data_IF_079796225055
#
_entry.id   IF_079796225055
#
_cell.length_a   1.000
_cell.length_b   1.000
_cell.length_c   1.000
_cell.angle_alpha   90.00
_cell.angle_beta   90.00
_cell.angle_gamma   90.00
#
_symmetry.space_group_name_H-M   'P 1'
#
loop_
_entity.id
_entity.type
_entity.pdbx_description
1 polymer ?
#
# COMPACT_ATOMS: atom_id res chain seq x y z
N UNK A 1 -11.36 13.88 -13.11
CA UNK A 1 -11.42 14.82 -12.90
C UNK A 1 -10.91 15.49 -11.58
N UNK A 2 -9.96 14.26 -10.72
CA UNK A 2 -9.31 14.58 -9.71
C UNK A 2 -7.52 15.37 -10.30
N UNK A 3 -6.97 14.74 -10.77
CA UNK A 3 -5.52 15.21 -11.80
C UNK A 3 -6.06 16.53 -12.71
N UNK A 4 -6.81 16.47 -13.06
CA UNK A 4 -7.30 18.16 -13.79
C UNK A 4 -7.46 19.17 -12.88
N UNK A 5 -7.78 18.78 -11.60
CA UNK A 5 -8.41 19.71 -10.65
C UNK A 5 -7.16 20.01 -10.02
N UNK A 6 -6.21 19.35 -9.55
CA UNK A 6 -5.30 19.25 -7.94
C UNK A 6 -4.23 20.29 -8.44
N UNK A 7 -3.87 20.62 -9.86
CA UNK A 7 -2.56 21.85 -9.82
C UNK A 7 -3.18 22.76 -9.22
N UNK A 8 -4.40 23.30 -9.57
CA UNK A 8 -4.93 24.40 -8.99
C UNK A 8 -5.26 24.54 -7.53
N UNK A 9 -5.04 23.57 -6.64
CA UNK A 9 -5.59 23.65 -5.19
C UNK A 9 -4.42 24.05 -4.58
N UNK A 10 -4.62 24.92 -3.55
CA UNK A 10 -2.73 25.54 -2.60
C UNK A 10 -3.07 24.51 -1.03
N UNK A 11 -4.08 24.44 -1.11
CA UNK A 11 -3.99 23.76 0.79
C UNK A 11 -3.68 22.32 0.26
N UNK A 12 -2.51 22.33 1.32
CA UNK A 12 -1.81 20.78 1.07
C UNK A 12 -2.47 19.95 1.92
N UNK A 13 -3.05 19.80 2.57
CA UNK A 13 -3.93 18.85 3.56
C UNK A 13 -5.03 18.37 2.54
N UNK A 14 -5.63 18.71 1.41
CA UNK A 14 -6.86 18.93 0.78
C UNK A 14 -5.87 18.30 -0.69
N UNK A 15 -4.71 18.71 -0.97
CA UNK A 15 -3.95 17.85 -1.87
C UNK A 15 -4.01 16.30 -1.37
N UNK A 16 -3.72 16.04 -0.31
CA UNK A 16 -3.01 14.80 0.31
C UNK A 16 -4.53 13.86 0.28
N UNK A 17 -4.80 14.43 0.40
CA UNK A 17 -6.17 14.05 0.81
C UNK A 17 -6.64 13.17 -1.04
N UNK A 18 -6.60 14.19 -1.71
CA UNK A 18 -7.16 14.04 -2.84
C UNK A 18 -6.17 13.00 -3.89
N UNK A 19 -4.90 12.58 -3.35
CA UNK A 19 -4.13 12.05 -3.64
C UNK A 19 -3.94 10.51 -3.06
N UNK A 20 -4.66 10.39 -1.49
CA UNK A 20 -5.41 9.62 -1.31
C UNK A 20 -6.40 8.86 -2.20
N UNK A 21 -7.41 9.45 -1.99
CA UNK A 21 -8.55 9.62 -2.97
C UNK A 21 -8.21 8.54 -4.08
N UNK A 22 -7.53 9.66 -5.08
CA UNK A 22 -6.52 8.79 -6.22
C UNK A 22 -5.85 7.09 -6.73
N UNK A 23 -5.47 7.25 -5.35
CA UNK A 23 -4.61 6.03 -4.77
C UNK A 23 -5.88 4.82 -4.83
N UNK A 24 -6.78 5.15 -4.12
CA UNK A 24 -8.07 4.49 -3.56
C UNK A 24 -8.62 3.81 -4.62
N UNK A 25 -9.34 4.98 -5.57
CA UNK A 25 -9.36 4.78 -6.93
C UNK A 25 -9.18 3.75 -7.46
N UNK A 26 -7.66 3.98 -7.24
CA UNK A 26 -7.14 2.88 -8.59
C UNK A 26 -6.74 1.77 -8.48
N UNK A 27 -6.81 1.23 -6.89
CA UNK A 27 -6.88 0.31 -6.27
C UNK A 27 -8.12 -0.27 -6.30
N UNK A 28 -9.26 0.10 -5.76
CA UNK A 28 -10.56 -0.81 -5.88
C UNK A 28 -11.64 -0.69 -6.75
N UNK A 29 -11.45 0.67 -7.09
CA UNK A 29 -12.89 1.25 -7.94
C UNK A 29 -12.81 0.88 -9.69
N UNK A 30 -11.52 1.36 -9.84
CA UNK A 30 -11.24 0.97 -11.55
C UNK A 30 -11.09 -0.72 -11.94
N UNK A 31 -11.59 -1.02 -13.31
CA UNK A 31 -11.81 -2.43 -13.37
C UNK A 31 -10.45 -3.16 -13.82
N UNK A 32 -10.03 -4.46 -13.90
CA UNK A 32 -9.37 -5.00 -14.19
C UNK A 32 -8.82 -4.81 -15.82
N UNK A 33 -9.78 -4.55 -17.04
CA UNK A 33 -9.18 -4.17 -18.27
C UNK A 33 -8.35 -2.73 -18.36
N UNK A 34 -8.94 -2.10 -16.97
CA UNK A 34 -8.59 -0.64 -17.37
C UNK A 34 -7.29 -0.31 -16.50
N UNK A 35 -7.32 -1.05 -15.65
CA UNK A 35 -6.49 -1.00 -14.37
C UNK A 35 -5.03 -0.23 -14.22
N UNK A 36 -4.64 -0.64 -15.48
CA UNK A 36 -2.83 -0.61 -16.04
C UNK A 36 -2.74 0.21 -16.87
N UNK A 37 -3.61 0.39 -17.56
CA UNK A 37 -3.44 2.39 -18.37
C UNK A 37 -3.73 3.25 -17.54
N UNK A 38 -4.74 3.25 -16.88
CA UNK A 38 -5.02 4.59 -15.81
C UNK A 38 -4.42 4.90 -14.75
N UNK A 39 -3.33 3.65 -14.41
CA UNK A 39 -2.41 3.37 -13.31
C UNK A 39 -1.10 4.14 -13.84
N UNK A 40 -0.38 3.80 -14.76
CA UNK A 40 0.05 4.30 -15.31
C UNK A 40 -0.06 5.90 -16.09
N UNK A 41 -1.51 6.00 -16.63
CA UNK A 41 -1.60 7.61 -17.04
C UNK A 41 -1.78 8.25 -15.80
N UNK A 42 -1.87 7.98 -14.52
CA UNK A 42 -2.37 8.68 -13.12
C UNK A 42 -0.63 9.13 -12.89
N UNK A 43 0.28 8.01 -12.95
CA UNK A 43 1.62 8.32 -12.49
C UNK A 43 2.12 9.32 -13.48
N UNK A 44 1.92 8.93 -14.68
CA UNK A 44 3.05 10.20 -15.60
C UNK A 44 1.97 11.60 -15.31
N UNK A 45 0.92 11.65 -15.01
CA UNK A 45 0.37 13.00 -14.99
C UNK A 45 0.63 13.73 -13.26
N UNK A 46 1.00 12.60 -12.31
CA UNK A 46 2.00 12.94 -11.12
C UNK A 46 3.37 13.51 -11.52
N UNK A 47 4.39 12.73 -12.49
CA UNK A 47 5.44 13.67 -12.73
C UNK A 47 5.23 14.75 -13.57
N UNK A 48 4.39 14.73 -14.85
CA UNK A 48 4.13 16.15 -14.77
C UNK A 48 3.75 17.40 -13.58
N UNK A 49 3.18 17.16 -12.93
CA UNK A 49 2.90 18.09 -11.78
C UNK A 49 3.75 18.22 -10.62
N UNK A 50 4.43 17.48 -10.97
CA UNK A 50 5.91 17.72 -9.79
C UNK A 50 6.75 18.59 -10.26
N UNK A 51 6.96 18.27 -11.77
CA UNK A 51 7.85 19.22 -12.66
C UNK A 51 7.27 20.03 -13.05
N UNK A 52 6.05 20.89 -12.62
CA UNK A 52 5.53 22.26 -13.02
C UNK A 52 4.80 23.17 -11.70
N UNK A 53 5.13 22.36 -10.64
CA UNK A 53 4.82 22.67 -9.25
C UNK A 53 5.78 24.01 -8.82
N UNK A 54 5.41 24.50 -7.78
CA UNK A 54 6.14 25.58 -7.60
C UNK A 54 7.65 25.27 -6.99
N UNK A 55 8.98 25.42 -7.07
CA UNK A 55 10.21 24.73 -6.56
C UNK A 55 10.04 24.41 -5.09
N UNK A 56 10.32 23.06 -4.78
CA UNK A 56 10.76 22.85 -2.90
C UNK A 56 8.72 23.55 -2.49
N UNK A 57 7.99 23.21 -3.34
CA UNK A 57 6.61 23.23 -2.28
C UNK A 57 6.40 22.21 -1.86
N UNK A 58 5.63 21.94 -1.21
CA UNK A 58 4.55 20.81 -0.11
C UNK A 58 3.64 19.94 -1.29
N UNK A 59 3.35 20.54 -1.96
CA UNK A 59 2.81 19.87 -3.51
C UNK A 59 3.47 19.26 -4.27
N UNK A 60 4.77 19.92 -4.29
CA UNK A 60 5.91 19.61 -5.47
C UNK A 60 5.95 18.27 -4.83
N UNK A 61 6.78 17.76 -3.44
CA UNK A 61 6.80 17.09 -2.37
C UNK A 61 5.91 15.69 -2.40
N UNK A 62 4.83 16.07 -2.49
CA UNK A 62 3.57 15.10 -2.49
C UNK A 62 3.29 14.54 -3.91
N UNK A 63 3.38 15.34 -5.01
CA UNK A 63 3.17 15.11 -6.03
C UNK A 63 4.42 14.03 -6.34
N UNK A 64 5.75 13.92 -6.05
CA UNK A 64 6.63 12.93 -6.01
C UNK A 64 6.52 11.60 -5.30
N UNK A 65 6.24 11.99 -4.24
CA UNK A 65 5.74 10.86 -3.34
C UNK A 65 4.66 9.82 -3.96
N UNK A 66 3.97 10.52 -4.24
CA UNK A 66 2.43 9.61 -5.09
C UNK A 66 2.83 9.17 -6.56
N UNK A 67 3.66 9.77 -7.00
CA UNK A 67 4.02 9.27 -8.51
C UNK A 67 4.74 8.04 -8.09
N UNK A 68 5.40 8.01 -7.35
CA UNK A 68 6.54 6.88 -6.30
C UNK A 68 5.48 5.44 -5.86
N UNK A 69 4.78 6.18 -5.32
CA UNK A 69 3.32 4.96 -4.85
C UNK A 69 2.81 4.30 -6.27
N UNK A 70 2.59 5.22 -7.02
CA UNK A 70 1.42 4.80 -8.57
C UNK A 70 2.54 4.36 -9.56
N UNK A 71 3.85 3.99 -9.28
CA UNK A 71 4.86 3.55 -10.38
C UNK A 71 4.56 2.29 -10.60
N UNK A 72 4.24 1.55 -12.29
CA UNK A 72 3.99 0.86 -12.56
C UNK A 72 4.69 0.68 -13.98
N UNK A 73 5.32 1.24 -14.51
CA UNK A 73 5.97 1.42 -16.00
C UNK A 73 7.31 1.02 -15.73
N UNK A 74 8.04 0.18 -16.65
CA UNK A 74 9.56 0.33 -16.45
C UNK A 74 10.44 1.81 -16.33
N UNK A 75 9.47 2.64 -17.28
CA UNK A 75 10.23 4.38 -17.77
C UNK A 75 9.84 4.67 -16.24
N UNK A 76 8.78 4.87 -15.52
CA UNK A 76 8.37 5.49 -14.39
C UNK A 76 9.74 4.77 -13.14
N UNK A 77 10.00 3.58 -13.16
CA UNK A 77 10.42 3.20 -12.33
C UNK A 77 12.44 4.00 -12.56
N UNK A 78 12.51 4.10 -13.57
CA UNK A 78 13.67 4.70 -13.75
C UNK A 78 13.76 6.31 -13.89
N UNK A 79 12.63 6.70 -13.58
CA UNK A 79 12.82 8.08 -13.35
C UNK A 79 12.76 7.80 -11.23
N UNK A 80 11.75 7.30 -10.87
CA UNK A 80 11.85 6.85 -9.40
C UNK A 80 13.79 6.67 -8.97
N UNK A 81 14.29 5.77 -9.91
CA UNK A 81 15.41 5.79 -9.65
C UNK A 81 16.55 6.63 -10.09
N UNK A 82 16.37 7.17 -11.13
CA UNK A 82 17.10 9.04 -11.06
C UNK A 82 16.88 9.32 -10.07
N UNK A 83 15.71 9.61 -9.65
CA UNK A 83 15.49 10.79 -8.26
C UNK A 83 16.10 10.29 -7.10
N UNK A 84 16.19 8.98 -6.86
CA UNK A 84 17.10 8.47 -5.71
C UNK A 84 18.43 8.76 -5.50
N UNK A 85 18.83 8.53 -6.83
CA UNK A 85 20.54 8.62 -7.05
C UNK A 85 21.09 9.77 -7.32
N UNK A 86 20.07 10.80 -7.72
CA UNK A 86 20.38 12.29 -7.91
C UNK A 86 20.59 12.28 -9.49
N UNK A 87 20.82 11.42 -10.44
CA UNK A 87 21.16 11.86 -11.63
C UNK A 87 20.37 12.45 -11.56
N UNK A 88 18.40 12.78 -11.74
CA UNK A 88 17.86 13.79 -11.99
C UNK A 88 17.23 14.61 -10.32
N UNK A 89 17.41 15.52 -11.29
CA UNK A 89 17.08 16.70 -9.93
C UNK A 89 15.83 17.83 -10.30
N UNK A 90 15.06 17.59 -9.42
CA UNK A 90 13.81 18.47 -9.34
C UNK A 90 13.96 19.85 -8.92
N UNK A 91 14.02 20.61 -9.74
CA UNK A 91 14.37 22.02 -8.75
C UNK A 91 13.63 22.63 -7.51
N UNK A 92 14.14 22.54 -5.88
CA UNK A 92 13.90 23.30 -5.00
C UNK A 92 13.74 21.35 -4.19
N UNK A 93 13.29 20.79 -4.88
CA UNK A 93 13.17 19.30 -4.64
C UNK A 93 14.15 18.59 -3.61
N UNK A 94 14.67 18.52 -2.07
CA UNK A 94 15.27 17.82 -1.21
C UNK A 94 14.66 16.62 -1.03
N UNK A 95 15.95 15.43 -1.82
CA UNK A 95 16.00 13.90 -1.01
C UNK A 95 16.32 13.72 0.33
N UNK A 96 15.62 13.96 1.38
CA UNK A 96 15.66 13.53 2.74
C UNK A 96 15.32 12.16 3.04
N UNK A 97 15.61 11.88 4.07
CA UNK A 97 15.80 10.22 4.61
C UNK A 97 14.47 9.51 4.41
N UNK A 98 13.18 10.77 4.49
CA UNK A 98 11.69 10.16 4.15
C UNK A 98 11.73 9.73 3.21
N UNK A 99 12.06 10.74 2.05
CA UNK A 99 11.42 10.65 0.34
C UNK A 99 12.64 9.32 -0.12
N UNK A 100 13.76 9.46 0.49
CA UNK A 100 14.83 7.97 0.11
C UNK A 100 13.58 7.09 0.08
N UNK A 101 13.58 6.96 1.85
CA UNK A 101 12.95 4.96 1.62
C UNK A 101 11.25 5.20 0.70
N UNK A 102 10.38 6.15 0.67
CA UNK A 102 9.06 5.90 -0.04
C UNK A 102 9.99 5.83 -1.58
N UNK A 103 11.01 5.85 -2.15
CA UNK A 103 11.44 5.88 -3.60
C UNK A 103 12.00 4.92 -3.65
N UNK A 104 12.53 3.92 -2.33
CA UNK A 104 13.13 2.81 -2.17
C UNK A 104 12.21 1.69 -2.31
N UNK A 105 11.11 2.23 -1.34
CA UNK A 105 9.92 1.42 -1.55
C UNK A 105 9.13 1.26 -2.94
N UNK A 106 8.95 2.36 -3.58
CA UNK A 106 8.18 2.23 -4.85
C UNK A 106 9.49 1.03 -5.81
N UNK A 107 10.80 1.41 -5.98
CA UNK A 107 11.87 0.28 -6.43
C UNK A 107 11.55 -1.17 -5.93
N UNK A 108 11.48 -1.39 -4.80
CA UNK A 108 11.70 -2.86 -4.24
C UNK A 108 9.68 -3.14 -5.13
N UNK A 109 9.04 -2.80 -4.65
CA UNK A 109 7.89 -3.19 -5.30
C UNK A 109 7.56 -3.80 -6.45
N UNK A 110 8.51 -2.54 -7.52
CA UNK A 110 8.78 -2.72 -9.06
C UNK A 110 9.88 -4.29 -8.90
N UNK A 111 9.84 -4.57 -7.95
CA UNK A 111 11.30 -5.70 -8.22
C UNK A 111 12.58 -5.17 -8.79
N UNK A 112 12.98 -3.63 -9.37
CA UNK A 112 14.00 -2.83 -9.15
C UNK A 112 15.04 -2.75 -8.10
N UNK A 113 14.71 -3.26 -7.09
CA UNK A 113 15.62 -3.68 -5.84
C UNK A 113 15.27 -4.63 -5.01
N UNK A 114 16.25 -5.10 -4.21
CA UNK A 114 16.25 -6.25 -3.51
C UNK A 114 16.51 -5.91 -1.96
N UNK A 115 16.61 -6.88 -0.86
CA UNK A 115 17.17 -6.62 0.49
C UNK A 115 18.13 -5.95 0.28
N UNK A 116 19.25 -6.59 -0.53
CA UNK A 116 20.58 -5.85 -0.09
C UNK A 116 20.25 -4.24 -0.19
N UNK A 117 19.38 -3.86 -1.11
CA UNK A 117 19.51 -1.95 -1.29
C UNK A 117 18.92 -1.77 0.61
N UNK A 118 17.57 -2.39 1.13
CA UNK A 118 16.77 -1.87 1.95
C UNK A 118 17.82 -1.98 3.02
N UNK A 119 19.07 -3.10 3.24
CA UNK A 119 20.05 -2.87 4.38
C UNK A 119 20.62 -2.03 4.41
N UNK A 120 21.40 -1.92 3.29
CA UNK A 120 22.14 -0.63 2.47
C UNK A 120 21.47 0.37 3.16
N UNK A 121 20.39 1.37 2.59
CA UNK A 121 19.43 1.95 3.35
C UNK A 121 19.34 2.19 4.91
N UNK A 122 19.05 0.99 5.40
CA UNK A 122 18.79 0.96 7.04
C UNK A 122 20.00 1.18 7.75
N UNK A 123 21.04 0.65 7.26
CA UNK A 123 22.66 1.16 7.65
C UNK A 123 22.84 3.33 7.53
N UNK A 124 22.27 3.42 6.61
CA UNK A 124 22.44 4.71 6.41
C UNK A 124 21.15 5.41 7.42
N UNK A 125 20.04 4.78 7.88
CA UNK A 125 19.26 5.35 8.90
C UNK A 125 18.51 4.60 10.00
N UNK A 126 19.63 4.56 10.63
CA UNK A 126 19.85 3.28 12.04
C UNK A 126 18.57 4.63 13.22
N UNK A 127 17.25 5.41 12.48
CA UNK A 127 16.38 5.85 13.32
C UNK A 127 15.34 4.63 13.50
N UNK A 128 13.77 5.05 14.27
CA UNK A 128 13.66 4.40 14.49
C UNK A 128 12.67 4.49 13.06
N UNK A 129 12.41 5.95 12.38
CA UNK A 129 11.51 5.49 11.51
C UNK A 129 12.07 4.93 9.72
N UNK A 130 13.97 4.76 10.26
CA UNK A 130 14.14 3.87 9.13
C UNK A 130 13.81 2.57 9.66
N UNK A 131 13.82 2.02 10.63
CA UNK A 131 13.57 1.03 11.13
C UNK A 131 11.80 0.69 10.66
N UNK A 132 11.04 1.24 10.58
CA UNK A 132 9.67 1.09 10.25
C UNK A 132 9.53 1.09 8.96
N UNK A 133 10.72 1.67 8.30
CA UNK A 133 10.52 1.95 6.72
C UNK A 133 11.16 0.62 6.02
N UNK A 134 12.32 -0.04 6.12
CA UNK A 134 12.68 -0.88 6.05
C UNK A 134 11.92 -2.03 6.53
N UNK A 135 11.28 -2.40 7.19
CA UNK A 135 10.18 -3.51 7.66
C UNK A 135 8.96 -3.34 6.84
N UNK A 136 8.50 -2.12 6.31
CA UNK A 136 7.70 -1.95 5.19
C UNK A 136 8.21 -2.33 3.59
N UNK A 137 9.30 -1.62 3.55
CA UNK A 137 9.56 -2.49 2.05
C UNK A 137 10.41 -3.90 1.86
N UNK A 138 10.75 -4.66 3.15
CA UNK A 138 11.04 -5.55 3.38
C UNK A 138 9.48 -6.83 3.02
N UNK A 139 8.74 -6.26 3.64
CA UNK A 139 7.32 -6.40 3.93
C UNK A 139 6.56 -6.60 1.87
N UNK A 140 7.49 -5.70 1.36
CA UNK A 140 6.78 -5.13 0.11
C UNK A 140 7.33 -6.36 -1.22
N UNK A 141 8.53 -6.51 -0.83
CA UNK A 141 9.23 -7.66 -1.52
C UNK A 141 8.20 -8.38 -2.69
N UNK A 142 8.34 -7.96 -4.18
CA UNK A 142 7.34 -8.63 -4.59
C UNK A 142 7.78 -9.99 -5.44
N UNK A 143 7.64 -10.99 -4.52
CA UNK A 143 8.59 -12.67 -4.86
C UNK A 143 6.92 -13.49 -3.39
N UNK A 144 7.01 -14.62 -3.76
CA UNK A 144 5.92 -15.84 -3.81
C UNK A 144 7.14 -15.75 -1.53
N UNK A 145 8.35 -16.15 -2.02
CA UNK A 145 8.78 -16.62 -0.36
C UNK A 145 8.88 -15.43 0.67
N UNK A 146 9.39 -14.06 -0.35
CA UNK A 146 9.48 -13.05 0.64
C UNK A 146 7.62 -12.86 1.42
N UNK A 147 6.71 -12.83 0.44
CA UNK A 147 5.13 -12.88 1.28
C UNK A 147 5.18 -13.86 2.42
N UNK A 148 5.96 -15.35 1.88
CA UNK A 148 5.67 -16.23 3.09
C UNK A 148 6.51 -15.55 4.39
N UNK A 149 8.00 -15.07 4.19
CA UNK A 149 8.31 -14.98 5.22
C UNK A 149 7.81 -13.93 6.10
N UNK A 150 7.15 -12.72 5.48
CA UNK A 150 6.50 -11.48 5.84
C UNK A 150 5.13 -12.13 6.82
N UNK A 151 4.29 -13.04 6.01
CA UNK A 151 2.91 -13.76 6.43
C UNK A 151 3.42 -14.23 7.82
N UNK A 152 4.17 -15.19 7.89
CA UNK A 152 4.94 -15.86 9.13
C UNK A 152 5.72 -14.90 10.14
N UNK A 153 6.24 -13.41 9.95
CA UNK A 153 6.62 -12.58 10.77
C UNK A 153 5.22 -12.54 11.49
N UNK A 154 4.46 -11.64 10.99
CA UNK A 154 3.31 -10.82 10.83
C UNK A 154 1.64 -11.40 11.94
N UNK A 155 2.05 -12.51 11.20
CA UNK A 155 0.94 -13.52 11.85
C UNK A 155 1.23 -15.07 12.63
N UNK A 156 2.18 -15.39 12.08
CA UNK A 156 2.38 -16.86 13.33
C UNK A 156 3.60 -16.50 14.06
N UNK A 157 4.67 -15.70 14.15
CA UNK A 157 5.42 -15.65 15.11
C UNK A 157 4.94 -14.49 15.84
N UNK A 158 4.29 -13.14 15.17
CA UNK A 158 3.94 -12.19 15.75
C UNK A 158 5.03 -11.61 17.51
N UNK A 159 6.31 -11.77 16.71
CA UNK A 159 7.38 -11.24 17.30
C UNK A 159 7.75 -9.34 17.17
N UNK A 160 6.79 -9.03 16.32
CA UNK A 160 7.15 -7.65 15.98
C UNK A 160 6.79 -6.81 16.69
N UNK A 161 7.44 -5.52 17.19
CA UNK A 161 6.79 -4.27 18.12
C UNK A 161 5.31 -4.02 17.46
N UNK A 162 4.64 -3.14 17.70
CA UNK A 162 2.68 -2.50 17.43
C UNK A 162 3.66 -2.02 15.89
N UNK A 163 4.62 -0.81 15.72
CA UNK A 163 5.05 -0.28 14.98
C UNK A 163 5.67 -0.95 13.73
N UNK A 164 6.63 -1.63 13.95
CA UNK A 164 7.22 -2.62 13.05
C UNK A 164 6.41 -3.62 12.22
N UNK A 165 5.32 -3.69 13.28
CA UNK A 165 3.92 -4.74 12.62
C UNK A 165 3.11 -4.18 11.61
N UNK A 166 2.61 -2.45 11.81
CA UNK A 166 2.12 -1.88 11.31
C UNK A 166 2.47 -1.74 9.87
N UNK A 167 4.09 -1.20 10.14
CA UNK A 167 4.81 -1.18 8.76
C UNK A 167 4.63 -2.54 7.87
N UNK A 168 4.48 -3.31 8.71
CA UNK A 168 4.95 -4.90 7.56
C UNK A 168 3.61 -5.21 7.38
N UNK A 169 2.47 -4.78 7.92
CA UNK A 169 1.03 -5.04 7.36
C UNK A 169 1.20 -4.25 5.97
N UNK A 170 1.09 -2.93 6.26
CA UNK A 170 1.21 -2.03 5.09
C UNK A 170 2.54 -2.19 4.11
N UNK A 171 3.33 -2.85 3.96
CA UNK A 171 3.79 -3.40 2.88
C UNK A 171 3.73 -4.82 2.65
N UNK A 172 2.98 -6.00 3.20
CA UNK A 172 2.63 -7.07 2.57
C UNK A 172 1.29 -6.68 1.47
N UNK A 173 0.69 -5.72 2.13
CA UNK A 173 -0.11 -5.54 0.51
C UNK A 173 -0.07 -4.67 0.02
N UNK A 174 1.29 -3.89 -0.18
CA UNK A 174 1.87 -3.57 -0.87
C UNK A 174 2.32 -3.96 -1.97
N UNK A 175 1.78 -4.35 -3.54
CA UNK A 175 1.71 -5.19 -4.63
C UNK A 175 1.26 -4.40 -6.11
N UNK A 176 2.17 -5.00 -7.11
CA UNK A 176 1.64 -4.77 -8.16
C UNK A 176 0.84 -5.78 -8.41
N UNK A 177 1.50 -7.18 -8.47
CA UNK A 177 0.84 -8.00 -8.80
C UNK A 177 -0.03 -8.42 -7.58
N UNK A 178 -1.87 -8.83 -7.87
CA UNK A 178 -2.26 -9.10 -6.65
C UNK A 178 -2.09 -11.13 -6.57
N UNK A 179 -1.59 -11.55 -7.82
CA UNK A 179 -1.64 -13.24 -7.36
C UNK A 179 -1.06 -13.22 -6.26
N UNK A 180 0.20 -12.18 -5.82
CA UNK A 180 0.60 -12.55 -4.62
C UNK A 180 0.32 -12.87 -3.39
N UNK A 181 -1.10 -11.92 -3.62
CA UNK A 181 -1.89 -12.34 -2.51
C UNK A 181 -2.91 -13.38 -2.08
N UNK A 182 -3.08 -14.12 -3.38
CA UNK A 182 -4.21 -15.05 -3.79
C UNK A 182 -3.87 -16.21 -2.31
N UNK A 183 -2.61 -16.54 -1.84
CA UNK A 183 -2.72 -18.04 -1.28
C UNK A 183 -2.90 -17.45 0.40
N UNK A 184 -2.53 -16.33 0.10
CA UNK A 184 -3.01 -15.81 1.65
C UNK A 184 -4.80 -15.47 1.86
N UNK A 185 -5.69 -15.26 1.41
CA UNK A 185 -7.23 -15.32 1.27
C UNK A 185 -7.79 -16.62 2.32
N UNK A 186 -7.61 -17.69 2.34
CA UNK A 186 -8.01 -18.52 3.12
C UNK A 186 -7.26 -18.48 4.64
N UNK A 187 -6.28 -18.36 4.08
CA UNK A 187 -5.11 -18.34 5.79
C UNK A 187 -5.12 -17.11 6.54
N UNK A 188 -5.85 -16.28 6.04
CA UNK A 188 -6.32 -15.11 6.65
C UNK A 188 -7.57 -15.36 7.63
N UNK A 189 -8.78 -15.67 6.69
CA UNK A 189 -9.81 -16.11 7.84
C UNK A 189 -9.57 -17.59 8.82
N UNK A 190 -8.92 -18.42 8.19
CA UNK A 190 -8.09 -19.03 9.54
C UNK A 190 -7.47 -18.64 10.57
N UNK A 191 -6.55 -17.35 10.25
CA UNK A 191 -5.83 -17.20 10.77
C UNK A 191 -6.38 -16.10 12.09
N UNK A 192 -7.41 -15.50 11.88
CA UNK A 192 -8.12 -14.55 12.48
C UNK A 192 -8.77 -14.57 13.72
N UNK A 193 -9.09 -15.91 14.48
CA UNK A 193 -10.07 -16.12 15.20
C UNK A 193 -8.78 -16.05 16.69
N UNK A 194 -7.73 -17.24 16.14
CA UNK A 194 -6.56 -17.03 17.03
C UNK A 194 -6.18 -16.08 17.70
N UNK A 195 -5.59 -15.13 16.34
CA UNK A 195 -4.96 -14.09 16.66
C UNK A 195 -5.96 -13.20 17.40
N UNK A 196 -7.21 -12.93 17.25
CA UNK A 196 -8.18 -12.10 18.10
C UNK A 196 -8.15 -12.33 19.83
N UNK A 197 -7.80 -14.25 19.90
CA UNK A 197 -8.20 -15.01 21.21
C UNK A 197 -6.54 -14.28 21.78
N UNK A 198 -5.76 -14.15 21.11
CA UNK A 198 -4.07 -14.11 21.63
C UNK A 198 -3.30 -13.19 21.41
N UNK A 199 -3.80 -12.23 20.67
CA UNK A 199 -2.91 -10.63 20.69
C UNK A 199 -3.56 -9.87 21.07
N UNK A 200 -3.13 -8.59 21.49
CA UNK A 200 -3.17 -7.32 21.99
C UNK A 200 -4.39 -6.64 21.19
N UNK A 201 -5.67 -6.06 21.59
CA UNK A 201 -6.44 -5.33 20.61
C UNK A 201 -6.43 -4.72 19.54
N UNK A 202 -4.66 -3.74 19.62
CA UNK A 202 -3.98 -2.90 18.89
C UNK A 202 -3.67 -3.93 17.68
N UNK A 203 -2.70 -4.67 18.40
CA UNK A 203 -2.11 -5.70 17.11
C UNK A 203 -2.89 -6.30 16.38
N UNK A 204 -3.83 -7.26 17.72
CA UNK A 204 -5.38 -8.09 16.48
C UNK A 204 -6.00 -7.42 15.14
N UNK A 205 -6.40 -5.39 15.97
CA UNK A 205 -6.95 -4.96 14.92
C UNK A 205 -6.16 -4.27 13.28
N UNK A 206 -4.94 -4.06 13.98
CA UNK A 206 -4.15 -4.15 12.89
C UNK A 206 -3.82 -5.51 11.31
N UNK A 207 -3.94 -5.99 12.13
CA UNK A 207 -3.55 -7.50 11.21
C UNK A 207 -5.60 -8.14 10.73
N UNK A 208 -6.34 -7.83 11.58
CA UNK A 208 -7.89 -8.00 11.24
C UNK A 208 -7.96 -7.16 9.84
N UNK A 209 -7.68 -5.25 10.00
CA UNK A 209 -7.87 -4.68 9.32
C UNK A 209 -7.25 -4.59 7.87
N UNK A 210 -5.63 -4.52 8.00
CA UNK A 210 -4.49 -4.72 7.30
C UNK A 210 -4.38 -5.80 6.24
N UNK A 211 -4.97 -6.59 6.81
CA UNK A 211 -4.24 -8.22 5.89
C UNK A 211 -5.86 -8.37 5.40
N UNK A 212 -6.90 -8.00 6.02
CA UNK A 212 -8.09 -8.46 4.98
C UNK A 212 -8.07 -8.20 3.52
N UNK A 213 -8.14 -9.34 3.05
CA UNK A 213 -8.05 -9.67 1.24
C UNK A 213 -8.54 -8.82 0.16
N UNK A 214 -8.67 -7.08 0.21
CA UNK A 214 -9.58 -6.65 -0.19
C UNK A 214 -9.06 -6.07 -1.31
N UNK A 215 -7.98 -6.23 -1.43
CA UNK A 215 -7.45 -6.00 -3.07
C UNK A 215 -7.90 -7.11 -4.21
N UNK A 216 -8.15 -8.64 -4.03
CA UNK A 216 -8.61 -9.59 -4.18
C UNK A 216 -10.16 -9.24 -4.31
N UNK A 217 -10.45 -8.03 -4.83
CA UNK A 217 -12.18 -7.48 -5.08
C UNK A 217 -12.73 -8.05 -5.96
N UNK A 218 -13.45 -9.52 -5.42
CA UNK A 218 -14.49 -10.62 -5.96
C UNK A 218 -15.56 -11.17 -5.05
N UNK A 219 -16.33 -10.98 -5.75
CA UNK A 219 -17.53 -11.58 -4.64
C UNK A 219 -17.02 -12.81 -3.99
N UNK A 220 -16.18 -14.02 -4.47
CA UNK A 220 -15.33 -15.21 -3.29
C UNK A 220 -15.08 -14.16 -2.34
N UNK A 221 -14.77 -13.32 -2.41
CA UNK A 221 -14.25 -12.52 -1.05
C UNK A 221 -15.34 -11.88 -0.32
N UNK A 222 -16.34 -11.51 -0.81
CA UNK A 222 -17.32 -11.26 0.21
C UNK A 222 -18.03 -12.90 0.63
N UNK A 223 -18.32 -13.60 -0.11
CA UNK A 223 -18.88 -14.77 0.60
C UNK A 223 -18.15 -15.69 0.90
N UNK A 224 -16.86 -15.52 1.32
CA UNK A 224 -16.29 -16.07 2.51
C UNK A 224 -15.63 -15.22 3.65
N UNK A 225 -16.34 -13.68 3.60
CA UNK A 225 -16.14 -13.18 4.63
C UNK A 225 -17.71 -13.06 5.51
N UNK A 226 -19.07 -13.40 4.93
CA UNK A 226 -20.42 -14.07 4.94
C UNK A 226 -20.07 -15.45 5.59
N UNK A 227 -19.87 -16.45 5.22
CA UNK A 227 -19.02 -17.74 5.75
C UNK A 227 -18.72 -17.15 7.10
N UNK A 228 -18.02 -16.60 7.17
CA UNK A 228 -16.93 -16.25 8.74
C UNK A 228 -18.27 -15.77 9.36
N UNK A 229 -18.45 -15.07 8.78
CA UNK A 229 -19.72 -14.19 9.87
C UNK A 229 -20.50 -14.98 10.41
N UNK A 230 -21.45 -16.14 9.45
CA UNK A 230 -21.78 -16.82 10.16
C UNK A 230 -21.57 -17.82 11.17
N UNK A 231 -20.33 -17.98 11.11
CA UNK A 231 -19.74 -19.18 12.24
C UNK A 231 -18.94 -18.41 13.35
N UNK A 232 -19.27 -17.21 13.80
CA UNK A 232 -18.76 -16.44 14.31
C UNK A 232 -19.34 -16.73 15.70
N UNK A 233 -19.13 -16.68 16.94
CA UNK A 233 -19.76 -16.34 18.22
C UNK A 233 -20.47 -15.35 18.39
N UNK A 234 -21.56 -15.48 19.13
CA UNK A 234 -22.52 -14.57 19.58
C UNK A 234 -22.12 -13.19 20.17
N UNK A 235 -20.93 -13.60 21.09
CA UNK A 235 -20.00 -12.26 21.80
C UNK A 235 -19.09 -11.72 21.02
N UNK A 236 -18.85 -12.36 20.17
CA UNK A 236 -17.72 -11.69 19.34
C UNK A 236 -17.75 -10.32 17.87
N UNK A 237 -18.67 -9.19 19.45
CA UNK A 237 -18.94 -7.97 18.29
C UNK A 237 -18.46 -7.00 17.85
N UNK A 238 -16.74 -6.96 18.46
CA UNK A 238 -16.15 -6.18 17.91
C UNK A 238 -15.43 -6.56 16.58
N UNK A 239 -15.04 -7.98 16.57
CA UNK A 239 -14.42 -8.51 15.12
C UNK A 239 -15.78 -8.76 14.25
N UNK A 240 -16.74 -8.97 14.54
CA UNK A 240 -17.93 -8.83 13.69
C UNK A 240 -18.52 -7.42 13.10
N UNK A 241 -17.86 -6.29 13.88
CA UNK A 241 -17.74 -4.92 13.40
C UNK A 241 -16.78 -4.93 12.15
N UNK A 242 -15.74 -5.01 12.65
CA UNK A 242 -14.09 -5.04 11.55
C UNK A 242 -14.64 -5.86 10.58
N UNK A 243 -15.16 -7.21 10.33
CA UNK A 243 -15.62 -7.78 9.51
C UNK A 243 -16.52 -7.21 8.56
N UNK A 244 -17.80 -6.71 8.93
CA UNK A 244 -18.47 -6.09 7.98
C UNK A 244 -18.48 -4.74 7.54
N UNK A 245 -17.45 -4.21 7.99
CA UNK A 245 -16.59 -3.12 7.35
C UNK A 245 -16.03 -3.17 5.98
N UNK A 246 -15.06 -4.19 6.55
CA UNK A 246 -13.98 -4.93 5.43
C UNK A 246 -14.90 -5.05 4.48
N UNK A 247 -16.16 -6.10 4.91
CA UNK A 247 -16.75 -6.39 3.37
C UNK A 247 -17.56 -5.66 2.69
N UNK A 248 -17.76 -4.64 3.23
CA UNK A 248 -18.39 -3.22 2.64
C UNK A 248 -18.06 -2.40 1.57
N UNK A 249 -16.43 -2.95 2.24
CA UNK A 249 -15.90 -2.20 1.18
C UNK A 249 -15.38 -2.80 -0.22
N UNK A 250 -14.95 -4.19 0.30
CA UNK A 250 -15.28 -4.80 -1.24
C UNK A 250 -16.48 -5.11 -2.08
N UNK A 251 -17.43 -4.94 -0.90
CA UNK A 251 -19.09 -5.11 -1.83
C UNK A 251 -19.36 -3.87 -2.91
N UNK A 252 -18.70 -2.42 -2.27
CA UNK A 252 -18.99 -1.08 -2.55
C UNK A 252 -17.65 -1.43 -3.89
N UNK A 253 -16.65 -1.78 -3.73
CA UNK A 253 -15.94 -1.81 -5.09
C UNK A 253 -16.37 -2.45 -5.90
N UNK A 254 -17.07 -3.95 -5.97
CA UNK A 254 -17.78 -4.39 -7.21
C UNK A 254 -18.66 -3.74 -7.57
N UNK A 255 -19.30 -3.01 -6.89
CA UNK A 255 -20.59 -2.16 -7.62
C UNK A 255 -19.99 -0.90 -8.58
N UNK A 256 -19.23 -0.23 -7.88
CA UNK A 256 -18.32 0.62 -8.97
C UNK A 256 -17.88 -0.04 -9.95
N UNK A 257 -17.23 -0.98 -9.91
CA UNK A 257 -16.43 -1.68 -11.04
C UNK A 257 -17.40 -2.30 -11.96
N UNK A 258 -19.05 -2.66 -11.34
CA UNK A 258 -19.83 -3.43 -12.69
C UNK A 258 -20.30 -2.02 -12.74
N UNK A 259 -20.01 -0.25 -13.17
CA UNK A 259 -20.63 0.80 -13.59
C UNK A 259 -19.09 1.39 -14.65
N UNK A 260 -18.28 0.52 -14.00
CA UNK A 260 -17.01 1.27 -15.44
C UNK A 260 -16.85 0.70 -16.42
N UNK A 261 -17.91 1.01 -17.26
CA UNK A 261 -17.80 0.66 -18.64
C UNK A 261 -17.65 1.60 -19.37
#
# INVERSE_FOLDING_TARGET
MILANIASETDSSVIQTQLRQLATTLTYYVTAEHKDAATVAAADALWELSSTAAAGSDAQLQFVKSFALLAASSSQFDAVQSVLDGSMVLDGLTVDQDLRWELLTALVVGGRQGQDRIDAELERDHTANGQNAAALATAALPTPEAKAAAWKKIVVTGELSNAIQSSAVTGFTRVLDTSLLEPYAEQYFEAVPEIVANRTHALAQQIVVGLYPAQLTTQATVDRTDKFLAELPADSSALRRMMLENRDGVARALKARAADI
#
